data_IF_960024875386
#
_entry.id   IF_960024875386
#
_cell.length_a   1.000
_cell.length_b   1.000
_cell.length_c   1.000
_cell.angle_alpha   90.00
_cell.angle_beta   90.00
_cell.angle_gamma   90.00
#
_symmetry.space_group_name_H-M   'P 1'
#
loop_
_entity.id
_entity.type
_entity.pdbx_description
1 polymer ?
#
# COMPACT_ATOMS: atom_id res chain seq x y z
N UNK A 1 -11.05 -2.61 -37.35
CA UNK A 1 -10.66 -3.22 -35.83
C UNK A 1 -9.50 -2.75 -35.26
N UNK A 2 -9.32 -2.36 -34.33
CA UNK A 2 -7.48 -1.59 -33.87
C UNK A 2 -7.05 -3.02 -33.29
N UNK A 3 -5.63 -2.67 -33.91
CA UNK A 3 -4.67 -3.67 -33.82
C UNK A 3 -4.46 -4.03 -32.30
N UNK A 4 -4.55 -4.62 -31.54
CA UNK A 4 -4.31 -4.91 -30.44
C UNK A 4 -3.10 -5.42 -29.94
N UNK A 5 -2.29 -5.37 -31.00
CA UNK A 5 -0.76 -5.93 -30.93
C UNK A 5 -0.07 -4.65 -30.35
N UNK A 6 -0.36 -3.59 -30.43
CA UNK A 6 0.63 -2.35 -30.24
C UNK A 6 0.41 -1.85 -28.98
N UNK A 7 -0.45 -2.03 -28.27
CA UNK A 7 -1.41 -1.91 -26.83
C UNK A 7 0.21 -2.20 -25.56
N UNK A 8 0.65 -1.41 -25.09
CA UNK A 8 1.38 -1.72 -23.72
C UNK A 8 0.77 -3.12 -23.06
N UNK A 9 1.54 -3.84 -22.86
CA UNK A 9 0.46 -5.00 -21.70
C UNK A 9 -0.36 -4.35 -20.99
N UNK A 10 -1.40 -5.25 -20.67
CA UNK A 10 -2.09 -4.50 -19.49
C UNK A 10 -1.24 -5.03 -18.28
N UNK A 11 -1.57 -3.54 -17.47
CA UNK A 11 -1.26 -3.88 -16.22
C UNK A 11 -1.49 -4.76 -15.25
N UNK A 12 -2.36 -5.50 -15.63
CA UNK A 12 -3.50 -6.36 -15.03
C UNK A 12 -2.58 -7.55 -14.08
N UNK A 13 -1.33 -7.58 -14.37
CA UNK A 13 -0.33 -8.57 -13.44
C UNK A 13 -0.21 -7.88 -11.91
N UNK A 14 -0.07 -6.20 -11.73
CA UNK A 14 -0.29 -6.24 -10.47
C UNK A 14 -1.73 -5.97 -9.48
N UNK A 15 -2.63 -7.04 -9.75
CA UNK A 15 -3.37 -7.45 -9.32
C UNK A 15 -3.68 -9.08 -9.04
N UNK A 16 -3.29 -9.83 -9.62
CA UNK A 16 -3.23 -11.27 -10.25
C UNK A 16 -3.25 -12.00 -8.23
N UNK A 17 -2.06 -11.15 -7.84
CA UNK A 17 -1.86 -11.69 -6.58
C UNK A 17 -3.21 -12.10 -5.59
N UNK A 18 -4.28 -10.94 -5.91
CA UNK A 18 -5.84 -11.27 -4.92
C UNK A 18 -6.27 -12.37 -5.27
N UNK A 19 -6.08 -12.79 -6.35
CA UNK A 19 -7.03 -14.01 -6.87
C UNK A 19 -6.66 -15.02 -6.20
N UNK A 20 -5.14 -15.02 -5.46
CA UNK A 20 -5.00 -16.58 -4.55
C UNK A 20 -4.41 -15.98 -3.32
N UNK A 21 -5.69 -15.19 -2.75
CA UNK A 21 -5.74 -14.36 -1.56
C UNK A 21 -6.35 -15.84 -0.72
N UNK A 22 -6.23 -16.00 0.40
CA UNK A 22 -7.28 -17.02 1.19
C UNK A 22 -8.72 -16.98 1.65
N UNK A 23 -8.26 -15.69 2.21
CA UNK A 23 -9.48 -14.32 2.51
C UNK A 23 -10.17 -14.70 1.03
N UNK A 24 -9.96 -14.54 0.18
CA UNK A 24 -11.00 -14.44 -1.15
C UNK A 24 -12.38 -15.42 -0.69
N UNK A 25 -13.61 -14.52 -1.01
CA UNK A 25 -14.62 -15.34 -0.63
C UNK A 25 -15.13 -15.77 0.71
N UNK A 26 -14.41 -15.01 2.18
CA UNK A 26 -14.80 -14.97 2.97
C UNK A 26 -15.37 -13.59 3.07
N UNK A 27 -16.18 -13.49 4.46
CA UNK A 27 -17.08 -12.53 4.53
C UNK A 27 -16.41 -11.28 5.28
N UNK A 28 -16.59 -10.28 4.36
CA UNK A 28 -15.74 -8.69 4.20
C UNK A 28 -15.80 -8.65 5.95
N UNK A 29 -16.85 -8.47 6.77
CA UNK A 29 -16.93 -8.05 8.13
C UNK A 29 -16.34 -8.68 8.90
N UNK A 30 -15.36 -9.90 8.07
CA UNK A 30 -14.38 -10.07 9.45
C UNK A 30 -12.98 -9.94 9.35
N UNK A 31 -13.13 -8.51 8.02
CA UNK A 31 -11.48 -8.43 8.27
C UNK A 31 -11.74 -6.79 8.05
N UNK A 32 -13.21 -5.81 8.14
CA UNK A 32 -13.36 -4.56 7.89
C UNK A 32 -14.40 -4.42 9.19
N UNK A 33 -14.28 -3.56 10.10
CA UNK A 33 -15.18 -2.71 11.00
C UNK A 33 -15.76 -1.65 11.19
N UNK A 34 -16.86 -1.10 11.53
CA UNK A 34 -17.68 0.06 11.77
C UNK A 34 -16.52 1.09 12.96
N UNK A 35 -16.33 1.80 12.74
CA UNK A 35 -15.56 2.87 13.60
C UNK A 35 -16.10 2.96 15.45
N UNK A 36 -16.94 2.32 15.71
CA UNK A 36 -17.69 2.52 16.94
C UNK A 36 -18.25 0.50 17.21
N UNK A 37 -17.33 -0.29 16.87
CA UNK A 37 -17.03 -1.59 17.67
C UNK A 37 -16.26 -1.20 19.42
N UNK A 38 -16.83 -2.02 19.78
CA UNK A 38 -16.27 -2.51 21.47
C UNK A 38 -14.46 -3.21 21.18
N UNK A 39 -13.97 -2.55 22.15
CA UNK A 39 -12.74 -3.12 22.23
C UNK A 39 -12.27 -4.32 22.16
N UNK A 40 -12.99 -4.98 22.79
CA UNK A 40 -13.03 -6.60 23.57
C UNK A 40 -13.12 -7.83 21.83
N UNK A 41 -14.62 -6.70 21.20
CA UNK A 41 -14.82 -7.26 20.01
C UNK A 41 -14.55 -7.33 18.74
N UNK A 42 -13.49 -5.92 18.74
CA UNK A 42 -12.39 -5.79 17.69
C UNK A 42 -11.31 -6.60 17.76
N UNK A 43 -10.93 -6.80 19.27
CA UNK A 43 -9.43 -7.44 19.05
C UNK A 43 -9.98 -9.00 19.13
N UNK A 44 -10.68 -10.00 19.11
CA UNK A 44 -11.67 -11.11 18.62
C UNK A 44 -11.35 -11.06 17.01
N UNK A 45 -11.86 -10.09 16.43
CA UNK A 45 -11.91 -10.40 15.13
C UNK A 45 -10.90 -10.14 14.35
N UNK A 46 -10.11 -8.83 14.90
CA UNK A 46 -8.40 -8.72 14.48
C UNK A 46 -8.04 -10.29 14.26
N UNK A 47 -7.65 -10.95 15.41
CA UNK A 47 -7.00 -12.60 15.87
C UNK A 47 -7.42 -12.87 14.81
N UNK A 48 -8.99 -13.24 14.55
CA UNK A 48 -9.20 -14.25 13.74
C UNK A 48 -9.42 -13.68 12.45
N UNK A 49 -8.86 -12.85 12.02
CA UNK A 49 -8.64 -12.36 10.51
C UNK A 49 -6.96 -12.78 10.42
N UNK A 50 -6.52 -12.32 11.37
CA UNK A 50 -5.07 -12.83 11.66
C UNK A 50 -4.64 -14.37 10.93
N UNK A 51 -5.11 -14.85 11.77
CA UNK A 51 -5.21 -16.43 11.73
C UNK A 51 -5.72 -17.26 10.15
N UNK A 52 -6.59 -16.26 9.45
CA UNK A 52 -6.89 -16.77 7.91
C UNK A 52 -5.37 -16.27 7.27
N UNK A 53 -4.89 -14.48 7.52
CA UNK A 53 -3.81 -14.22 6.79
C UNK A 53 -2.56 -15.42 7.64
N UNK A 54 -2.34 -15.88 8.17
CA UNK A 54 -0.84 -16.55 8.61
C UNK A 54 -1.24 -17.63 7.40
N UNK A 55 -2.06 -18.01 7.31
CA UNK A 55 -1.99 -19.40 5.92
C UNK A 55 -2.21 -18.90 4.50
N UNK A 56 -2.15 -17.74 4.12
CA UNK A 56 -2.21 -16.85 3.17
C UNK A 56 -1.30 -16.93 2.17
N UNK A 57 -1.40 -17.58 1.08
CA UNK A 57 0.62 -17.75 0.28
C UNK A 57 0.23 -16.26 -0.46
N UNK A 58 -0.01 -15.35 -0.29
CA UNK A 58 0.10 -13.85 -0.83
C UNK A 58 0.18 -13.17 0.47
N UNK A 59 0.68 -13.44 1.46
CA UNK A 59 0.59 -12.48 2.72
C UNK A 59 1.08 -11.64 2.50
N UNK A 60 2.50 -11.89 1.89
CA UNK A 60 3.84 -10.79 1.52
C UNK A 60 3.78 -9.69 0.45
N UNK A 61 2.81 -10.50 -0.47
CA UNK A 61 2.37 -8.68 -1.42
C UNK A 61 1.45 -8.01 -0.78
N UNK A 62 -0.19 -8.85 -0.40
CA UNK A 62 -1.06 -8.25 0.32
C UNK A 62 -0.37 -7.27 1.33
N UNK A 63 0.91 -7.46 2.15
CA UNK A 63 1.30 -6.47 3.55
C UNK A 63 2.07 -5.49 2.51
N UNK A 64 2.88 -5.45 2.20
CA UNK A 64 3.47 -5.04 0.81
C UNK A 64 2.57 -3.82 0.26
N UNK A 65 1.39 -4.07 -0.28
CA UNK A 65 0.61 -3.60 -0.84
C UNK A 65 -0.01 -2.68 0.20
N UNK A 66 -0.40 -2.81 1.14
CA UNK A 66 -1.13 -2.32 2.30
C UNK A 66 -0.29 -1.13 3.00
N UNK A 67 1.06 -1.03 3.18
CA UNK A 67 1.66 -0.65 3.62
C UNK A 67 1.93 0.80 2.36
N UNK A 68 2.07 0.39 1.02
CA UNK A 68 2.27 1.11 0.27
C UNK A 68 1.34 2.17 -0.27
N UNK A 69 -0.07 1.71 0.11
CA UNK A 69 -0.93 3.09 -0.22
C UNK A 69 -2.19 3.17 1.31
N UNK A 70 -1.18 2.73 2.00
CA UNK A 70 -1.38 3.33 3.45
C UNK A 70 -2.81 2.74 3.70
N UNK A 71 -3.28 1.65 3.51
CA UNK A 71 -5.09 1.31 3.59
C UNK A 71 -5.33 1.41 4.57
N UNK A 72 -6.13 2.28 4.98
CA UNK A 72 -6.32 3.15 6.03
C UNK A 72 -7.58 1.97 6.96
N UNK A 73 -8.04 1.01 6.98
CA UNK A 73 -8.87 0.01 7.67
C UNK A 73 -8.67 -1.29 7.35
N UNK A 74 -9.33 -1.98 8.49
CA UNK A 74 -9.20 -3.20 8.18
C UNK A 74 -7.74 -4.18 8.50
N UNK A 75 -7.57 -5.21 8.72
CA UNK A 75 -6.73 -6.23 8.21
C UNK A 75 -6.34 -6.77 7.23
N UNK A 76 -4.65 -6.49 6.69
CA UNK A 76 -3.83 -6.46 5.59
C UNK A 76 -3.03 -7.19 5.34
N UNK A 77 -2.75 -8.11 5.49
CA UNK A 77 -1.23 -9.29 5.09
C UNK A 77 -0.89 -9.34 6.19
N UNK A 78 -2.02 -9.92 7.57
CA UNK A 78 -1.63 -9.79 9.16
C UNK A 78 -1.43 -8.77 10.03
N UNK A 79 -1.45 -7.44 9.46
CA UNK A 79 -1.64 -6.61 10.22
C UNK A 79 -3.32 -5.62 10.38
N UNK A 80 -3.04 -5.34 11.09
CA UNK A 80 -4.36 -4.29 11.65
C UNK A 80 -3.83 -3.00 11.47
N UNK A 81 -4.83 -2.51 10.74
CA UNK A 81 -4.61 -0.76 10.96
C UNK A 81 -3.47 -0.35 11.71
N UNK A 82 -3.40 -0.19 13.27
CA UNK A 82 -2.68 -0.02 14.37
C UNK A 82 -1.50 -0.01 13.92
N UNK A 83 -1.56 -1.78 13.76
CA UNK A 83 0.22 -2.26 13.64
C UNK A 83 1.20 -1.80 12.20
N UNK A 84 -0.29 -1.18 11.29
CA UNK A 84 0.03 -0.65 10.10
C UNK A 84 0.50 0.96 10.63
N UNK A 85 0.11 1.28 11.29
CA UNK A 85 0.14 2.66 11.75
C UNK A 85 1.63 2.98 12.39
N UNK A 86 2.21 1.85 13.11
CA UNK A 86 3.24 2.06 13.95
C UNK A 86 4.70 1.63 13.35
N UNK A 87 4.05 0.67 11.89
CA UNK A 87 5.11 0.45 11.21
C UNK A 87 5.45 1.78 10.48
N UNK A 88 4.68 2.90 9.98
CA UNK A 88 4.88 3.72 9.39
C UNK A 88 4.87 5.09 9.91
N UNK A 89 4.87 4.88 11.16
CA UNK A 89 5.42 6.23 12.12
C UNK A 89 4.42 7.15 12.19
N UNK A 90 2.99 6.67 11.82
CA UNK A 90 1.57 7.53 11.61
C UNK A 90 0.92 7.22 13.38
N UNK A 91 0.55 7.89 13.74
CA UNK A 91 -0.51 8.19 14.43
C UNK A 91 -1.74 7.46 14.56
N UNK A 92 -2.67 7.16 13.41
CA UNK A 92 -3.69 6.69 12.65
C UNK A 92 -3.53 6.90 11.13
N UNK A 93 -3.82 5.35 10.72
CA UNK A 93 -4.60 5.43 9.08
C UNK A 93 -5.94 5.74 8.89
N UNK A 94 -6.55 5.80 10.02
CA UNK A 94 -8.10 5.76 9.99
C UNK A 94 -9.34 7.50 9.22
N UNK A 95 -9.26 7.73 8.48
CA UNK A 95 -10.06 8.76 8.08
C UNK A 95 -11.48 9.20 8.84
N UNK A 96 -11.44 10.92 9.15
CA UNK A 96 -10.20 11.78 8.53
C UNK A 96 -8.87 11.64 9.11
N UNK A 97 -8.04 11.14 8.49
CA UNK A 97 -6.46 11.30 8.82
C UNK A 97 -5.86 12.32 9.32
N UNK A 98 -4.88 12.74 10.43
CA UNK A 98 -4.24 13.65 10.72
C UNK A 98 -3.91 14.33 9.03
N UNK A 99 -4.09 15.59 8.28
CA UNK A 99 -3.38 16.54 7.15
C UNK A 99 -1.71 15.97 7.63
N UNK A 100 -1.34 15.03 6.09
CA UNK A 100 0.22 14.99 6.58
C UNK A 100 0.68 16.73 5.78
N UNK A 101 1.77 16.98 6.91
CA UNK A 101 2.26 18.00 6.70
C UNK A 101 3.36 18.05 5.65
N UNK A 102 3.59 18.89 4.12
CA UNK A 102 4.03 18.15 3.81
C UNK A 102 5.81 18.26 3.61
N UNK A 103 6.45 16.90 3.20
CA UNK A 103 7.90 16.79 3.43
C UNK A 103 8.37 17.54 2.84
N UNK A 104 9.42 18.48 3.04
CA UNK A 104 9.95 19.67 2.21
C UNK A 104 11.12 18.61 1.15
N UNK A 105 10.69 18.15 0.46
CA UNK A 105 11.88 17.83 0.16
C UNK A 105 13.02 18.68 -0.91
N UNK A 106 13.95 17.93 0.12
CA UNK A 106 15.38 18.84 0.30
C UNK A 106 15.70 19.04 -1.38
N UNK A 107 16.00 20.30 -1.97
CA UNK A 107 16.44 20.74 -3.38
C UNK A 107 17.70 19.84 -3.62
N UNK A 108 18.23 19.06 -4.23
CA UNK A 108 19.11 18.36 -5.01
C UNK A 108 19.62 19.18 -5.59
N UNK A 109 20.59 20.12 -5.01
CA UNK A 109 21.77 20.80 -6.17
C UNK A 109 22.18 20.35 -6.97
N UNK A 110 21.41 19.60 -8.38
CA UNK A 110 22.58 19.26 -9.55
C UNK A 110 23.02 20.59 -10.19
N UNK A 111 24.35 20.41 -9.87
CA UNK A 111 25.04 21.41 -10.69
C UNK A 111 25.25 21.24 -12.06
N UNK A 112 24.59 22.06 -12.82
CA UNK A 112 25.21 22.20 -14.19
C UNK A 112 26.45 23.02 -14.43
N UNK A 113 27.52 22.03 -14.95
CA UNK A 113 28.55 22.54 -15.46
C UNK A 113 28.79 22.88 -17.03
N UNK A 114 29.18 24.09 -17.22
CA UNK A 114 28.95 24.96 -18.64
C UNK A 114 30.29 23.93 -19.67
N UNK A 115 29.62 23.47 -20.81
CA UNK A 115 31.25 23.00 -21.27
C UNK A 115 31.47 24.48 -22.07
N UNK A 116 33.08 24.66 -21.83
CA UNK A 116 33.55 25.50 -22.64
C UNK A 116 33.81 25.03 -23.93
N UNK A 117 32.95 26.44 -25.29
CA UNK A 117 33.81 26.39 -26.77
C UNK A 117 35.22 26.84 -26.78
N UNK A 118 35.43 25.61 -27.47
CA UNK A 118 37.04 25.37 -27.81
C UNK A 118 36.85 26.15 -29.47
N UNK A 119 38.16 27.07 -29.50
CA UNK A 119 38.16 27.90 -30.91
C UNK A 119 38.84 27.07 -32.30
N UNK A 120 37.82 27.22 -33.15
CA UNK A 120 38.52 27.29 -34.16
C UNK A 120 39.81 28.24 -34.54
N UNK A 121 40.79 27.50 -34.98
CA UNK A 121 42.24 28.06 -35.88
C UNK A 121 41.87 27.67 -37.05
N UNK A 122 42.94 28.43 -37.91
CA UNK A 122 42.72 28.24 -39.42
C UNK A 122 43.36 27.68 -40.44
#
# INVERSE_FOLDING_TARGET
MPDHDRLPPPTTDHWDWQLRAACRGADVTAFYHPSQERSRSRERRIERAKAVCAQCPVLSACRRHALSTREPYGVWGGLSENERAGILGVRSLQYPGPVQRPVRLGSAATGDRPIAAGAVRA
#
